data_IF_541676438482
#
_entry.id   IF_541676438482
#
_cell.length_a   1.000
_cell.length_b   1.000
_cell.length_c   1.000
_cell.angle_alpha   90.00
_cell.angle_beta   90.00
_cell.angle_gamma   90.00
#
_symmetry.space_group_name_H-M   'P 1'
#
loop_
_entity.id
_entity.type
_entity.pdbx_description
1 polymer ?
#
# COMPACT_ATOMS: atom_id res chain seq x y z
N UNK A 1 -17.16 18.94 4.85
CA UNK A 1 -15.73 18.28 5.07
C UNK A 1 -15.47 17.38 3.84
N UNK A 2 -14.59 17.86 2.85
CA UNK A 2 -14.02 17.44 1.36
C UNK A 2 -13.24 16.02 2.58
N UNK A 3 -13.98 14.50 2.08
CA UNK A 3 -13.77 13.63 2.24
C UNK A 3 -12.17 13.42 1.25
N UNK A 4 -11.49 13.27 1.95
CA UNK A 4 -9.98 13.11 0.89
C UNK A 4 -10.21 11.45 0.14
N UNK A 5 -9.72 10.86 -0.79
CA UNK A 5 -9.98 9.56 -1.42
C UNK A 5 -8.94 8.92 -0.36
N UNK A 6 -8.90 8.09 -0.34
CA UNK A 6 -7.79 6.96 0.45
C UNK A 6 -6.54 6.81 -0.52
N UNK A 7 -5.79 7.26 -0.65
CA UNK A 7 -4.43 7.69 -2.07
C UNK A 7 -3.43 6.73 -1.60
N UNK A 8 -3.62 5.63 -2.66
CA UNK A 8 -2.69 4.25 -2.47
C UNK A 8 -1.25 4.56 -3.70
N UNK A 9 -0.02 4.71 -3.21
CA UNK A 9 1.20 4.44 -4.04
C UNK A 9 1.05 3.05 -4.39
N UNK A 10 1.03 2.21 -5.64
CA UNK A 10 1.86 1.07 -5.73
C UNK A 10 3.03 0.72 -6.57
N UNK A 11 3.98 0.75 -5.95
CA UNK A 11 5.27 0.09 -6.77
C UNK A 11 5.61 -1.46 -6.98
N UNK A 12 5.90 -1.87 -7.70
CA UNK A 12 7.12 -3.03 -8.20
C UNK A 12 8.23 -3.16 -7.90
N UNK A 13 8.36 -4.26 -7.05
CA UNK A 13 10.25 -4.53 -6.74
C UNK A 13 10.34 -5.98 -6.67
N UNK A 14 11.12 -5.83 -7.76
CA UNK A 14 11.97 -7.43 -8.16
C UNK A 14 10.64 -8.16 -9.00
N UNK A 15 9.84 -7.69 -9.86
CA UNK A 15 8.97 -8.46 -10.35
C UNK A 15 8.88 -7.28 -11.44
N UNK A 16 8.09 -8.65 -12.56
CA UNK A 16 7.93 -7.62 -14.00
C UNK A 16 7.04 -6.39 -14.07
N UNK A 17 7.29 -5.85 -14.65
CA UNK A 17 6.69 -4.62 -14.69
C UNK A 17 4.91 -4.55 -15.42
N UNK A 18 3.76 -4.26 -14.68
CA UNK A 18 2.25 -4.78 -14.85
C UNK A 18 1.89 -4.96 -13.51
N UNK A 19 2.79 -6.13 -12.78
CA UNK A 19 2.31 -6.73 -11.51
C UNK A 19 1.41 -6.07 -10.86
N UNK A 20 1.71 -4.86 -10.58
CA UNK A 20 0.84 -3.91 -9.66
C UNK A 20 -0.87 -3.65 -10.50
N UNK A 21 -0.96 -4.16 -11.85
CA UNK A 21 -1.84 -3.39 -12.74
C UNK A 21 -3.59 -3.63 -12.04
N UNK A 22 -3.15 -5.38 -11.99
CA UNK A 22 -4.65 -6.27 -11.43
C UNK A 22 -4.70 -5.22 -9.98
N UNK A 23 -4.13 -5.77 -8.97
CA UNK A 23 -4.25 -4.92 -7.73
C UNK A 23 -4.66 -3.53 -7.59
N UNK A 24 -3.99 -2.35 -8.42
CA UNK A 24 -4.87 -1.10 -8.43
C UNK A 24 -6.32 -1.18 -9.26
N UNK A 25 -6.58 -1.95 -10.22
CA UNK A 25 -7.58 -2.32 -10.72
C UNK A 25 -8.53 -2.57 -9.99
N UNK A 26 -8.57 -3.66 -8.52
CA UNK A 26 -9.49 -3.75 -7.41
C UNK A 26 -9.30 -3.08 -6.83
N UNK A 27 -8.61 -2.37 -5.91
CA UNK A 27 -8.49 -0.66 -5.64
C UNK A 27 -9.01 0.36 -5.93
N UNK A 28 -9.36 0.69 -7.12
CA UNK A 28 -9.94 1.76 -7.69
C UNK A 28 -11.48 1.28 -8.01
N UNK A 29 -11.71 -0.40 -7.76
CA UNK A 29 -13.01 -0.34 -7.97
C UNK A 29 -13.87 0.15 -6.60
N UNK A 30 -13.02 -0.41 -5.39
CA UNK A 30 -13.52 0.09 -4.27
C UNK A 30 -13.72 1.72 -3.98
N UNK A 31 -13.20 2.24 -5.23
CA UNK A 31 -13.46 3.55 -4.67
C UNK A 31 -11.90 4.44 -4.52
N UNK A 32 -10.81 3.49 -4.21
CA UNK A 32 -9.54 3.98 -3.95
C UNK A 32 -8.95 4.82 -4.84
N UNK A 33 -7.67 6.24 -4.73
CA UNK A 33 -6.83 6.78 -5.38
C UNK A 33 -5.77 6.39 -6.05
N UNK A 34 -5.64 5.10 -6.95
CA UNK A 34 -4.30 4.52 -7.32
C UNK A 34 -3.29 5.12 -7.96
N UNK A 35 -2.24 5.52 -7.37
CA UNK A 35 -0.91 6.05 -7.91
C UNK A 35 0.10 5.03 -8.66
N UNK A 36 0.34 4.57 -9.83
CA UNK A 36 1.14 3.65 -10.09
C UNK A 36 2.95 4.25 -10.06
N UNK A 37 3.20 3.70 -9.11
CA UNK A 37 4.89 3.89 -9.57
C UNK A 37 5.75 3.35 -10.54
N UNK A 38 5.20 2.34 -10.96
CA UNK A 38 6.11 1.01 -11.32
C UNK A 38 6.88 0.51 -10.93
N UNK A 39 7.92 -0.01 -12.06
CA UNK A 39 9.15 -0.77 -11.43
C UNK A 39 10.24 0.32 -10.89
N UNK A 40 10.43 -0.41 -9.24
CA UNK A 40 11.31 0.40 -8.74
C UNK A 40 12.82 -0.86 -8.26
N UNK A 41 13.76 -0.09 -8.51
CA UNK A 41 15.39 -1.08 -8.09
C UNK A 41 15.61 -0.72 -6.64
N UNK A 42 15.55 0.61 -5.89
CA UNK A 42 15.60 0.69 -4.80
C UNK A 42 14.57 1.47 -3.33
N UNK A 43 15.04 0.85 -2.30
CA UNK A 43 14.04 1.46 -0.82
C UNK A 43 14.14 3.39 -1.70
N UNK A 44 15.33 3.81 -1.76
CA UNK A 44 15.73 5.06 -1.74
C UNK A 44 14.43 5.43 -2.98
N UNK A 45 14.64 4.91 -4.25
CA UNK A 45 13.30 5.07 -5.19
C UNK A 45 11.90 5.32 -4.62
N UNK A 46 12.03 3.93 -4.09
CA UNK A 46 10.53 4.14 -3.09
C UNK A 46 10.18 4.84 -2.15
N UNK A 47 10.95 5.54 -1.23
CA UNK A 47 11.08 6.95 -0.13
C UNK A 47 10.75 7.75 -1.27
N UNK A 48 11.61 8.27 -2.14
CA UNK A 48 11.60 9.75 -3.00
C UNK A 48 10.10 9.52 -3.51
N UNK A 49 9.64 8.52 -3.73
CA UNK A 49 8.17 8.33 -4.63
C UNK A 49 7.28 8.81 -3.29
N UNK A 50 7.00 8.34 -2.43
CA UNK A 50 6.60 8.37 -1.40
C UNK A 50 5.90 9.91 -0.98
N UNK A 51 7.33 10.40 -1.04
CA UNK A 51 7.49 11.80 0.08
C UNK A 51 7.03 12.79 -1.67
N UNK A 52 7.06 12.23 -2.88
CA UNK A 52 6.52 13.08 -3.83
C UNK A 52 4.93 13.05 -4.01
N UNK A 53 4.57 12.05 -3.83
CA UNK A 53 2.91 11.67 -4.26
C UNK A 53 2.38 12.31 -2.79
N UNK A 54 2.60 11.84 -1.65
CA UNK A 54 2.09 12.03 -0.24
C UNK A 54 1.11 10.88 -0.34
N UNK A 55 1.01 9.56 0.12
CA UNK A 55 0.00 8.43 -0.41
C UNK A 55 -0.51 8.21 0.90
N UNK A 56 -1.43 7.89 1.78
CA UNK A 56 -1.49 7.33 2.79
C UNK A 56 -0.76 6.04 2.86
N UNK A 57 -0.86 5.59 1.87
CA UNK A 57 -0.60 3.57 1.58
C UNK A 57 0.55 3.67 0.63
N UNK A 58 1.63 2.74 1.25
CA UNK A 58 2.66 2.58 -0.36
C UNK A 58 2.05 0.93 -0.43
N UNK A 59 1.87 0.71 -0.98
CA UNK A 59 1.88 -0.79 -1.58
C UNK A 59 3.48 -1.40 -2.63
N UNK A 60 3.65 -2.76 -2.16
CA UNK A 60 4.87 -2.78 -3.11
C UNK A 60 4.59 -4.89 -3.19
N UNK A 61 4.35 -4.78 -4.69
CA UNK A 61 4.45 -6.19 -5.08
C UNK A 61 5.90 -6.49 -5.20
N UNK A 62 6.48 -7.49 -4.98
CA UNK A 62 7.46 -8.10 -4.56
C UNK A 62 7.73 -9.61 -4.64
N UNK A 63 8.77 -10.11 -6.02
CA UNK A 63 9.01 -11.28 -6.26
C UNK A 63 9.94 -12.16 -4.77
N UNK A 64 11.08 -12.79 -5.18
CA UNK A 64 11.56 -13.28 -3.75
C UNK A 64 12.21 -12.59 -2.59
N UNK A 65 12.14 -11.07 -3.26
CA UNK A 65 12.62 -9.73 -2.21
C UNK A 65 11.73 -8.92 -2.44
N UNK A 66 12.16 -8.44 -0.85
CA UNK A 66 11.52 -7.24 -0.65
C UNK A 66 12.18 -5.94 -0.21
N UNK A 67 11.98 -5.04 -0.51
CA UNK A 67 12.41 -3.55 -0.20
C UNK A 67 13.00 -3.56 1.73
N UNK A 68 13.87 -3.34 2.07
CA UNK A 68 14.41 -3.08 3.45
C UNK A 68 14.18 -2.14 4.20
N UNK A 69 14.04 -1.49 5.34
CA UNK A 69 13.98 -0.65 5.93
C UNK A 69 12.94 0.76 5.81
N UNK A 70 11.82 0.74 4.53
CA UNK A 70 11.03 1.57 4.41
C UNK A 70 10.02 1.92 5.78
N UNK A 71 9.63 1.02 6.34
CA UNK A 71 9.38 1.24 7.70
C UNK A 71 9.65 2.21 8.68
N UNK A 72 11.14 2.32 8.99
CA UNK A 72 12.04 2.91 9.63
C UNK A 72 11.95 4.43 8.58
N UNK A 73 12.06 4.39 7.55
CA UNK A 73 12.06 5.60 6.60
C UNK A 73 10.46 6.38 6.35
N UNK A 74 10.04 5.72 6.28
CA UNK A 74 8.56 6.31 6.47
C UNK A 74 7.47 5.69 6.99
N UNK A 75 7.40 6.52 8.57
CA UNK A 75 6.82 6.26 10.04
C UNK A 75 5.24 6.49 9.77
N UNK A 76 4.81 7.77 9.02
CA UNK A 76 3.60 8.06 8.87
C UNK A 76 3.19 7.29 7.44
N UNK A 77 3.49 6.54 6.69
CA UNK A 77 2.28 6.05 5.81
C UNK A 77 2.54 4.51 6.08
N UNK A 78 1.46 3.81 5.89
CA UNK A 78 0.83 2.82 5.83
C UNK A 78 1.57 1.95 4.63
N UNK A 79 2.60 0.90 5.43
CA UNK A 79 3.24 0.04 4.16
C UNK A 79 2.69 -1.49 4.42
N UNK A 80 2.38 -1.85 3.02
CA UNK A 80 1.85 -3.68 2.74
C UNK A 80 2.51 -4.16 1.37
N UNK A 81 2.43 -5.44 1.58
CA UNK A 81 3.47 -6.28 0.48
C UNK A 81 2.54 -6.90 0.19
N UNK A 82 2.77 -7.43 -1.45
CA UNK A 82 2.26 -8.50 -1.80
C UNK A 82 3.24 -9.53 -2.33
N UNK A 83 3.36 -11.10 -2.09
CA UNK A 83 4.02 -11.92 -2.57
C UNK A 83 4.65 -12.51 -1.70
N UNK A 84 5.71 -13.84 -2.32
CA UNK A 84 6.11 -15.25 -1.61
C UNK A 84 7.24 -14.12 -0.42
N UNK A 85 7.04 -13.86 0.37
CA UNK A 85 7.65 -13.80 1.33
C UNK A 85 7.98 -12.16 1.73
N UNK A 86 7.22 -11.16 1.97
CA UNK A 86 7.81 -9.88 2.06
C UNK A 86 8.36 -10.02 3.87
N UNK A 87 9.25 -10.18 4.20
CA UNK A 87 10.18 -10.31 5.21
C UNK A 87 10.09 -8.51 4.91
N UNK A 88 10.41 -7.48 6.20
CA UNK A 88 10.10 -6.20 6.83
C UNK A 88 8.72 -5.63 6.46
N UNK A 89 7.89 -6.04 6.37
CA UNK A 89 6.21 -5.49 6.08
C UNK A 89 5.53 -5.87 7.72
N UNK A 90 4.72 -5.25 7.91
CA UNK A 90 3.92 -5.25 9.00
C UNK A 90 2.68 -6.18 8.53
N UNK A 91 2.40 -5.16 7.46
CA UNK A 91 1.15 -6.30 6.75
C UNK A 91 1.37 -6.81 4.95
N UNK A 92 1.32 -7.65 5.46
CA UNK A 92 2.02 -8.95 4.28
C UNK A 92 1.18 -9.84 3.83
N UNK A 93 1.02 -10.19 2.18
CA UNK A 93 -0.54 -10.87 1.64
C UNK A 93 0.57 -12.17 0.93
N UNK A 94 0.01 -13.16 0.52
CA UNK A 94 0.39 -14.18 -0.58
C UNK A 94 -0.65 -13.60 -1.29
N UNK A 95 -1.64 -12.49 -1.81
CA UNK A 95 -2.58 -13.12 -2.63
C UNK A 95 -3.02 -10.96 -3.08
N UNK A 96 -3.63 -10.76 -3.89
CA UNK A 96 -3.55 -9.66 -4.64
C UNK A 96 -5.01 -9.49 -3.81
N UNK A 97 -6.23 -10.12 -3.62
CA UNK A 97 -7.81 -10.26 -3.23
C UNK A 97 -7.25 -9.79 -1.76
N UNK A 98 -6.53 -10.41 -1.15
CA UNK A 98 -6.28 -10.23 0.38
C UNK A 98 -5.04 -8.90 0.74
N UNK A 99 -4.50 -8.68 0.08
CA UNK A 99 -4.19 -7.02 0.08
C UNK A 99 -5.68 -5.96 -0.32
N UNK A 100 -5.71 -6.11 -1.63
CA UNK A 100 -7.24 -5.32 -1.40
C UNK A 100 -8.19 -5.43 -0.80
N UNK A 101 -8.73 -6.04 -0.15
CA UNK A 101 -9.96 -6.43 1.26
C UNK A 101 -8.93 -5.70 1.75
N UNK A 102 -7.69 -5.96 2.74
CA UNK A 102 -7.44 -5.15 4.02
C UNK A 102 -7.76 -3.96 3.91
N UNK A 103 -6.99 -3.07 2.45
CA UNK A 103 -6.99 -1.68 1.90
C UNK A 103 -8.52 -0.98 1.85
N UNK A 104 -9.89 -2.05 1.77
CA UNK A 104 -10.96 -1.54 1.75
C UNK A 104 -11.22 -1.88 3.48
N UNK A 105 -10.90 -2.45 4.22
CA UNK A 105 -10.81 -2.23 5.69
C UNK A 105 -10.55 -1.45 6.45
N UNK A 106 -9.12 -0.95 5.98
CA UNK A 106 -8.51 0.70 6.24
C UNK A 106 -9.49 1.76 6.01
N UNK A 107 -9.66 1.87 5.02
CA UNK A 107 -11.03 3.01 4.47
C UNK A 107 -11.84 3.04 5.21
N UNK A 108 -12.47 1.56 5.83
CA UNK A 108 -13.65 1.85 6.55
C UNK A 108 -13.73 1.82 7.60
N UNK A 109 -12.48 1.46 8.70
CA UNK A 109 -12.19 1.87 10.15
C UNK A 109 -11.64 3.56 9.90
N UNK A 110 -11.71 4.61 8.76
CA UNK A 110 -11.55 5.74 9.14
C UNK A 110 -13.21 6.36 9.16
N UNK A 111 -14.14 5.20 8.71
CA UNK A 111 -15.38 5.75 8.89
C UNK A 111 -16.26 5.72 9.67
N UNK A 112 -15.70 4.52 10.41
CA UNK A 112 -16.74 4.16 11.56
C UNK A 112 -15.33 4.47 13.22
N UNK A 113 -15.28 5.73 13.50
CA UNK A 113 -14.98 5.65 15.05
C UNK A 113 -15.68 7.08 15.26
N UNK A 114 -17.12 7.14 16.25
CA UNK A 114 -17.02 7.67 17.51
C UNK A 114 -17.46 6.22 18.43
N UNK A 115 -17.30 5.57 18.24
CA UNK A 115 -17.88 4.36 19.60
C UNK A 115 -17.42 4.77 20.99
N UNK A 116 -18.25 5.67 21.57
CA UNK A 116 -18.15 5.79 23.02
C UNK A 116 -17.47 4.86 24.09
N UNK A 117 -16.70 5.16 24.49
CA UNK A 117 -16.39 4.70 25.90
C UNK A 117 -17.32 5.67 26.98
N UNK A 118 -18.48 5.61 27.25
CA UNK A 118 -19.20 5.32 28.64
C UNK A 118 -19.31 4.00 28.99
N UNK A 119 -18.10 3.93 29.82
CA UNK A 119 -18.82 2.78 31.16
C UNK A 119 -17.57 3.31 32.54
#
# INVERSE_FOLDING_TARGET
>A
MTRRLLRVVLAEFGVEEGSAVALGRLLRDDGVEVVYAGRLETADQLVRTVEQEDPDILGVVCGESAPEGLADALPDVLLFAVGNGPGGFENAFESLEEAANWVSGVRSHTVETPSDRVR
#
